data_IF_580593878960
#
_entry.id   IF_580593878960
#
_cell.length_a   1.000
_cell.length_b   1.000
_cell.length_c   1.000
_cell.angle_alpha   90.00
_cell.angle_beta   90.00
_cell.angle_gamma   90.00
#
_symmetry.space_group_name_H-M   'P 1'
#
loop_
_entity.id
_entity.type
_entity.pdbx_description
1 polymer ?
#
# COMPACT_ATOMS: atom_id res chain seq x y z
N UNK A 1 -14.73 -1.04 -24.98
CA UNK A 1 -14.25 -0.28 -23.73
C UNK A 1 -15.44 0.11 -22.39
N UNK A 2 -14.22 -0.96 -21.55
CA UNK A 2 -15.18 -1.34 -20.02
C UNK A 2 -13.90 -2.00 -19.35
N UNK A 3 -12.95 -1.09 -19.18
CA UNK A 3 -11.83 -1.25 -18.44
C UNK A 3 -11.10 -0.47 -17.16
N UNK A 4 -12.32 0.29 -17.18
CA UNK A 4 -12.10 1.05 -15.98
C UNK A 4 -12.22 0.37 -14.26
N UNK A 5 -12.63 -0.52 -14.06
CA UNK A 5 -13.86 -1.10 -12.72
C UNK A 5 -12.43 -2.22 -12.54
N UNK A 6 -11.66 -2.48 -13.12
CA UNK A 6 -10.60 -3.59 -12.04
C UNK A 6 -9.07 -3.20 -12.01
N UNK A 7 -9.06 -2.27 -11.61
CA UNK A 7 -7.48 -1.77 -11.48
C UNK A 7 -7.15 -0.93 -9.76
N UNK A 8 -8.67 -0.67 -9.14
CA UNK A 8 -8.55 -0.41 -7.67
C UNK A 8 -8.02 -1.61 -6.53
N UNK A 9 -6.73 -1.49 -6.10
CA UNK A 9 -5.92 -2.90 -4.95
C UNK A 9 -6.57 -1.89 -3.91
N UNK A 10 -6.53 -2.79 -3.18
CA UNK A 10 -6.69 -2.47 -1.70
C UNK A 10 -5.45 -1.99 -1.07
N UNK A 11 -5.18 -1.35 0.55
CA UNK A 11 -4.16 -0.79 0.31
C UNK A 11 -2.69 -2.24 0.99
N UNK A 12 -3.31 -3.28 1.73
CA UNK A 12 -2.82 -4.37 1.64
C UNK A 12 -2.22 -4.79 0.44
N UNK A 13 -2.85 -5.35 -0.63
CA UNK A 13 -3.24 -5.49 -2.25
C UNK A 13 -1.96 -5.12 -2.67
N UNK A 14 -1.82 -3.33 -2.44
CA UNK A 14 -0.87 -2.60 -2.68
C UNK A 14 0.67 -2.92 -2.52
N UNK A 15 0.68 -2.93 -0.71
CA UNK A 15 1.54 -2.85 -0.12
C UNK A 15 2.42 -4.44 -0.40
N UNK A 16 1.73 -5.44 -0.44
CA UNK A 16 2.16 -6.72 -1.10
C UNK A 16 2.85 -7.29 -2.16
N UNK A 17 2.20 -6.28 -3.34
CA UNK A 17 2.94 -6.26 -4.66
C UNK A 17 4.41 -5.44 -4.25
N UNK A 18 4.40 -4.37 -3.60
CA UNK A 18 5.40 -3.23 -3.28
C UNK A 18 6.95 -4.35 -2.71
N UNK A 19 6.20 -5.26 -2.16
CA UNK A 19 7.64 -5.90 -0.88
C UNK A 19 7.93 -6.85 -1.41
N UNK A 20 7.54 -7.25 -2.46
CA UNK A 20 8.38 -8.16 -3.74
C UNK A 20 9.61 -7.81 -4.39
N UNK A 21 9.42 -6.55 -4.68
CA UNK A 21 10.32 -5.65 -5.73
C UNK A 21 11.62 -5.41 -5.17
N UNK A 22 12.63 -5.83 -5.93
CA UNK A 22 14.01 -5.73 -5.40
C UNK A 22 13.86 -3.95 -4.89
N UNK A 23 14.79 -4.22 -3.41
CA UNK A 23 14.67 -2.60 -2.79
C UNK A 23 13.92 -1.47 -2.66
N UNK A 24 12.84 -2.57 -2.69
CA UNK A 24 10.97 -1.75 -2.25
C UNK A 24 11.24 -0.71 -1.45
N UNK A 25 12.31 -0.85 -0.13
CA UNK A 25 12.31 0.09 0.53
C UNK A 25 13.10 1.24 0.57
N UNK A 26 14.15 1.63 -0.88
CA UNK A 26 15.49 2.44 -1.32
C UNK A 26 14.74 3.44 -1.17
N UNK A 27 13.15 3.97 -1.60
CA UNK A 27 12.56 5.43 -1.99
C UNK A 27 11.50 5.82 0.21
N UNK A 28 12.08 5.00 0.97
CA UNK A 28 11.44 5.06 1.95
C UNK A 28 12.67 6.02 3.07
N UNK A 29 11.49 7.08 3.96
CA UNK A 29 12.58 7.30 5.11
C UNK A 29 13.21 6.12 6.34
N UNK A 30 12.99 4.94 5.59
CA UNK A 30 13.07 3.46 6.34
C UNK A 30 14.34 3.20 6.20
N UNK A 31 15.28 2.96 6.97
CA UNK A 31 17.16 1.91 7.01
C UNK A 31 16.02 0.80 6.42
N UNK A 32 17.29 -0.16 5.83
CA UNK A 32 17.04 -1.90 5.65
C UNK A 32 16.45 -2.34 6.59
N UNK A 33 17.00 -1.87 7.38
CA UNK A 33 16.32 -3.22 8.94
C UNK A 33 14.92 -2.91 9.69
N UNK A 34 14.40 -1.61 9.97
CA UNK A 34 13.43 -0.97 10.14
C UNK A 34 12.37 -1.78 8.87
N UNK A 35 12.61 -1.78 7.62
CA UNK A 35 11.99 -1.80 6.62
C UNK A 35 11.89 -3.55 6.80
N UNK A 36 12.39 -4.57 6.81
CA UNK A 36 12.64 -5.98 7.49
C UNK A 36 11.80 -5.89 8.81
N UNK A 37 11.57 -5.51 9.07
CA UNK A 37 10.67 -5.42 10.62
C UNK A 37 9.57 -4.92 10.01
N UNK A 38 9.12 -3.59 9.67
CA UNK A 38 7.72 -3.22 8.81
C UNK A 38 7.61 -4.89 8.27
N UNK A 39 8.38 -5.26 6.96
CA UNK A 39 7.89 -6.29 6.51
C UNK A 39 7.17 -7.67 6.92
N UNK A 40 8.38 -8.04 8.39
CA UNK A 40 7.55 -9.26 9.22
C UNK A 40 6.23 -8.84 9.97
N UNK A 41 5.94 -7.36 10.62
CA UNK A 41 4.89 -7.09 11.32
C UNK A 41 3.85 -7.17 10.15
N UNK A 42 3.92 -6.92 8.96
CA UNK A 42 3.10 -6.88 7.36
C UNK A 42 2.58 -8.36 7.80
N UNK A 43 3.19 -9.22 7.24
CA UNK A 43 3.20 -10.88 7.23
C UNK A 43 2.37 -11.42 8.59
N UNK A 44 2.63 -10.85 9.89
CA UNK A 44 1.77 -11.01 10.80
C UNK A 44 0.63 -10.47 11.63
N UNK A 45 0.33 -9.47 10.02
CA UNK A 45 -1.20 -8.68 10.46
C UNK A 45 -1.35 -7.48 11.42
N UNK A 46 0.05 -7.25 11.73
CA UNK A 46 -0.01 -5.98 13.09
C UNK A 46 0.68 -4.74 12.57
N UNK A 47 1.19 -4.40 11.33
CA UNK A 47 1.82 -3.33 10.67
C UNK A 47 1.05 -2.18 10.86
N UNK A 48 0.91 -0.98 11.06
CA UNK A 48 -0.09 -0.01 10.86
C UNK A 48 -0.23 0.31 9.49
N UNK A 49 -1.59 0.88 9.27
CA UNK A 49 -1.78 1.14 8.13
C UNK A 49 -1.27 2.70 7.43
N UNK A 50 -0.76 3.27 8.90
CA UNK A 50 -0.37 4.50 8.20
C UNK A 50 1.53 4.27 7.32
N UNK A 51 2.02 3.52 8.07
CA UNK A 51 3.03 2.72 7.87
C UNK A 51 3.11 2.23 6.63
N UNK A 52 1.99 1.42 5.75
CA UNK A 52 2.31 1.02 4.54
C UNK A 52 1.97 1.91 3.43
N UNK A 53 1.14 3.29 3.72
CA UNK A 53 0.93 4.58 3.58
C UNK A 53 2.68 5.15 3.04
N UNK A 54 2.65 5.20 3.69
CA UNK A 54 4.07 5.85 3.66
C UNK A 54 4.97 5.06 2.78
N UNK A 55 5.17 4.02 2.69
CA UNK A 55 6.02 3.25 1.80
C UNK A 55 5.63 3.44 0.20
N UNK A 56 4.11 3.07 0.24
CA UNK A 56 3.49 3.23 -1.11
C UNK A 56 3.28 4.93 -1.53
N UNK A 57 3.64 5.56 -0.70
CA UNK A 57 3.27 7.18 -1.38
C UNK A 57 5.04 7.49 -2.16
N UNK A 58 5.80 6.81 -1.46
CA UNK A 58 7.29 7.62 -1.87
C UNK A 58 7.83 6.44 -2.48
N UNK A 59 6.69 5.23 -2.65
CA UNK A 59 6.96 4.60 -3.87
C UNK A 59 6.20 4.85 -5.34
N UNK A 60 5.46 6.11 -5.02
CA UNK A 60 4.66 7.05 -6.17
C UNK A 60 3.33 6.11 -6.41
N UNK A 61 2.98 5.43 -5.89
CA UNK A 61 0.97 5.35 -5.87
C UNK A 61 0.57 6.58 -5.50
N UNK A 62 -0.72 6.68 -5.69
CA UNK A 62 -1.53 7.54 -5.67
C UNK A 62 -2.86 6.70 -5.20
N UNK A 63 -3.55 6.92 -4.21
CA UNK A 63 -4.83 7.02 -3.58
C UNK A 63 -5.68 7.26 -4.54
N UNK A 64 -6.52 6.31 -5.21
CA UNK A 64 -7.46 6.67 -6.43
C UNK A 64 -9.05 5.76 -5.38
N UNK A 65 -9.46 6.62 -3.98
CA UNK A 65 -10.57 6.71 -3.81
C UNK A 65 -12.22 6.60 -4.64
N UNK A 66 -12.76 5.78 -5.04
CA UNK A 66 -13.75 6.55 -5.86
C UNK A 66 -14.78 6.77 -5.04
N UNK A 67 -15.40 7.99 -5.28
CA UNK A 67 -16.49 8.37 -4.02
C UNK A 67 -17.47 7.67 -4.08
N UNK A 68 -18.31 7.27 -3.33
CA UNK A 68 -19.31 6.03 -3.02
C UNK A 68 -19.92 7.07 -2.06
N UNK A 69 -21.30 7.59 -3.21
CA UNK A 69 -22.45 7.95 -2.26
C UNK A 69 -23.33 7.26 -2.06
N UNK A 70 -23.97 7.20 -0.71
CA UNK A 70 -25.42 6.43 -0.30
C UNK A 70 -26.49 7.52 0.08
N UNK A 71 -27.59 7.40 -0.89
CA UNK A 71 -28.92 8.11 -0.11
C UNK A 71 -29.67 7.25 0.92
N UNK A 72 -29.26 7.95 2.00
CA UNK A 72 -30.34 8.13 3.38
C UNK A 72 -31.96 8.39 2.96
N UNK A 73 -32.39 6.97 2.85
CA UNK A 73 -34.05 6.49 2.70
C UNK A 73 -34.48 7.06 4.37
#
# INVERSE_FOLDING_TARGET
MNDLINNSKTLDECFSDLILKRGWWKNSDFDRKTAHFHKKQFLLGKLPDEIKRVYLENAGYKKVQQELWKISL
#
